data_IF_114757002188
#
_entry.id   IF_114757002188
#
_cell.length_a   1.000
_cell.length_b   1.000
_cell.length_c   1.000
_cell.angle_alpha   90.00
_cell.angle_beta   90.00
_cell.angle_gamma   90.00
#
_symmetry.space_group_name_H-M   'P 1'
#
loop_
_entity.id
_entity.type
_entity.pdbx_description
1 polymer ?
#
# COMPACT_ATOMS: atom_id res chain seq x y z
N UNK A 1 5.06 -16.40 -23.88
CA UNK A 1 3.75 -16.98 -23.16
C UNK A 1 4.39 -18.43 -22.03
N UNK A 2 3.64 -18.40 -20.72
CA UNK A 2 4.39 -19.17 -20.01
C UNK A 2 4.17 -20.44 -19.90
N UNK A 3 5.40 -21.06 -19.83
CA UNK A 3 4.67 -22.95 -19.88
C UNK A 3 3.33 -23.13 -19.06
N UNK A 4 3.01 -24.36 -19.38
CA UNK A 4 1.63 -24.67 -18.74
C UNK A 4 1.85 -24.64 -17.05
N UNK A 5 3.17 -25.22 -16.68
CA UNK A 5 3.84 -25.75 -15.33
C UNK A 5 3.37 -24.06 -14.58
N UNK A 6 4.46 -23.10 -15.16
CA UNK A 6 4.59 -21.94 -14.32
C UNK A 6 3.16 -21.41 -14.18
N UNK A 7 2.24 -20.99 -15.16
CA UNK A 7 0.76 -20.89 -15.39
C UNK A 7 0.14 -21.10 -14.35
N UNK A 8 0.46 -22.55 -13.99
CA UNK A 8 -0.17 -23.49 -12.76
C UNK A 8 0.39 -22.83 -11.64
N UNK A 9 1.51 -22.64 -11.35
CA UNK A 9 2.26 -22.09 -9.83
C UNK A 9 1.69 -20.68 -10.01
N UNK A 10 1.90 -20.00 -10.84
CA UNK A 10 0.96 -18.38 -10.67
C UNK A 10 -0.25 -18.73 -10.32
N UNK A 11 -1.23 -19.14 -10.73
CA UNK A 11 -2.49 -19.20 -10.45
C UNK A 11 -2.70 -20.37 -8.98
N UNK A 12 -1.87 -20.74 -8.74
CA UNK A 12 -1.89 -21.47 -7.65
C UNK A 12 -1.31 -20.54 -6.09
N UNK A 13 -0.39 -19.40 -6.76
CA UNK A 13 -0.07 -18.36 -5.82
C UNK A 13 -0.94 -17.38 -5.80
N UNK A 14 -1.89 -17.11 -6.71
CA UNK A 14 -2.99 -16.29 -6.48
C UNK A 14 -4.24 -16.19 -5.68
N UNK A 15 -4.25 -17.63 -6.01
CA UNK A 15 -5.57 -18.33 -5.36
C UNK A 15 -5.02 -18.58 -4.14
N UNK A 16 -4.22 -18.89 -3.42
CA UNK A 16 -3.65 -18.70 -1.98
C UNK A 16 -3.79 -17.26 -1.34
N UNK A 17 -3.63 -16.04 -2.01
CA UNK A 17 -3.21 -15.16 -1.57
C UNK A 17 -4.85 -14.61 -1.51
N UNK A 18 -5.81 -14.55 -2.69
CA UNK A 18 -6.98 -13.62 -2.88
C UNK A 18 -7.89 -14.70 -3.02
N UNK A 19 -7.60 -15.91 -2.63
CA UNK A 19 -8.85 -16.84 -2.43
C UNK A 19 -9.19 -17.65 -4.02
N UNK A 20 -10.38 -18.43 -4.18
CA UNK A 20 -10.87 -18.61 -5.12
C UNK A 20 -11.31 -18.03 -6.51
N UNK A 21 -10.44 -17.83 -7.14
CA UNK A 21 -10.72 -16.78 -8.64
C UNK A 21 -11.38 -17.76 -9.43
N UNK A 22 -12.00 -16.91 -10.50
CA UNK A 22 -13.03 -17.59 -11.37
C UNK A 22 -12.39 -17.23 -12.72
N UNK A 23 -12.17 -18.67 -13.38
CA UNK A 23 -11.72 -18.63 -14.72
C UNK A 23 -12.25 -17.58 -15.76
N UNK A 24 -11.57 -16.51 -16.19
CA UNK A 24 -12.12 -16.07 -17.75
C UNK A 24 -11.46 -16.20 -18.64
N UNK A 25 -11.87 -15.71 -20.14
CA UNK A 25 -11.92 -16.12 -21.27
C UNK A 25 -10.02 -16.19 -21.54
N UNK A 26 -9.55 -16.81 -22.48
CA UNK A 26 -7.49 -16.82 -22.31
C UNK A 26 -7.08 -17.45 -21.22
N UNK A 27 -6.17 -15.90 -21.11
CA UNK A 27 -5.33 -15.77 -19.33
C UNK A 27 -5.83 -15.34 -18.53
N UNK A 28 -7.09 -14.86 -18.44
CA UNK A 28 -7.21 -14.21 -17.01
C UNK A 28 -8.66 -14.92 -15.85
N UNK A 29 -7.79 -14.28 -15.07
CA UNK A 29 -8.30 -14.77 -13.62
C UNK A 29 -9.38 -13.59 -13.21
N UNK A 30 -10.43 -13.93 -12.65
CA UNK A 30 -11.03 -12.79 -11.56
C UNK A 30 -11.57 -12.92 -9.85
N UNK A 31 -11.29 -12.23 -8.88
CA UNK A 31 -10.93 -11.96 -8.02
C UNK A 31 -12.03 -11.34 -7.25
N UNK A 32 -12.24 -11.75 -5.64
CA UNK A 32 -12.98 -10.29 -5.29
C UNK A 32 -11.60 -9.57 -4.45
N UNK A 33 -11.88 -8.61 -4.72
CA UNK A 33 -11.04 -7.32 -4.39
C UNK A 33 -10.56 -7.26 -3.03
N UNK A 34 -9.21 -7.24 -2.53
CA UNK A 34 -8.92 -7.47 -1.12
C UNK A 34 -9.09 -5.57 -0.67
N UNK A 35 -9.16 -4.51 -1.43
CA UNK A 35 -8.79 -3.34 -1.47
C UNK A 35 -10.35 -2.59 -1.07
N UNK A 36 -11.60 -3.07 -2.37
CA UNK A 36 -12.68 -2.65 -1.83
C UNK A 36 -13.68 -3.52 -0.99
N UNK A 37 -13.18 -4.65 -1.23
CA UNK A 37 -14.10 -5.76 -0.74
C UNK A 37 -15.70 -5.85 -1.48
N UNK A 38 -16.03 -5.54 -2.53
CA UNK A 38 -16.77 -5.48 -3.32
C UNK A 38 -17.27 -6.82 -3.36
N UNK A 39 -18.55 -7.26 -3.30
CA UNK A 39 -19.25 -8.50 -3.48
C UNK A 39 -19.16 -9.47 -4.52
N UNK A 40 -18.79 -8.71 -5.68
CA UNK A 40 -18.28 -9.57 -7.15
C UNK A 40 -16.79 -9.60 -7.20
N UNK A 41 -16.47 -10.95 -7.77
CA UNK A 41 -15.16 -10.38 -7.99
C UNK A 41 -14.90 -10.03 -9.12
N UNK A 42 -14.22 -8.55 -9.13
CA UNK A 42 -14.16 -6.94 -9.94
C UNK A 42 -12.73 -7.06 -10.18
N UNK A 43 -11.84 -7.65 -9.34
CA UNK A 43 -10.46 -7.88 -9.64
C UNK A 43 -9.87 -8.54 -11.29
N UNK A 44 -9.94 -8.45 -12.16
CA UNK A 44 -9.10 -9.07 -12.95
C UNK A 44 -7.54 -8.91 -12.97
N UNK A 45 -6.95 -10.31 -12.99
CA UNK A 45 -5.76 -10.16 -13.23
C UNK A 45 -5.38 -11.63 -14.43
N UNK A 46 -4.48 -10.79 -15.66
CA UNK A 46 -3.98 -11.29 -16.64
C UNK A 46 -2.42 -12.07 -16.25
N UNK A 47 -2.36 -13.42 -16.48
CA UNK A 47 -1.61 -13.91 -16.05
C UNK A 47 -0.03 -14.28 -17.56
N UNK A 48 -0.06 -13.86 -18.49
CA UNK A 48 0.24 -13.45 -19.45
C UNK A 48 0.89 -12.37 -18.89
N UNK A 49 0.15 -10.87 -19.67
CA UNK A 49 1.17 -9.68 -19.17
C UNK A 49 1.14 -9.27 -18.10
N UNK A 50 0.93 -9.88 -16.73
CA UNK A 50 1.29 -9.86 -15.59
C UNK A 50 0.02 -8.25 -15.14
N UNK A 51 -0.78 -7.86 -15.94
CA UNK A 51 -2.00 -6.60 -15.82
C UNK A 51 -2.98 -7.33 -14.59
N UNK A 52 -3.03 -6.11 -13.58
CA UNK A 52 -4.08 -6.59 -12.73
C UNK A 52 -5.05 -5.33 -12.83
N UNK A 53 -6.40 -5.20 -12.57
CA UNK A 53 -7.19 -4.25 -12.45
C UNK A 53 -8.59 -4.30 -11.60
N UNK A 54 -8.55 -3.39 -10.89
CA UNK A 54 -9.82 -4.00 -10.28
C UNK A 54 -11.20 -2.72 -11.10
N UNK A 55 -11.89 -3.24 -11.49
CA UNK A 55 -13.22 -2.20 -12.03
C UNK A 55 -14.19 -1.64 -10.89
N UNK A 56 -13.98 -1.66 -10.06
CA UNK A 56 -14.76 -0.82 -9.06
C UNK A 56 -13.77 0.03 -8.35
N UNK A 57 -13.15 -0.40 -7.75
CA UNK A 57 -11.83 1.21 -6.94
C UNK A 57 -10.97 1.67 -7.86
N UNK A 58 -10.71 1.00 -8.96
CA UNK A 58 -9.57 1.39 -10.18
C UNK A 58 -8.06 1.16 -9.51
N UNK A 59 -8.37 0.47 -8.36
CA UNK A 59 -6.93 -0.14 -7.84
C UNK A 59 -5.87 -0.90 -8.98
N UNK A 60 -4.65 -0.89 -9.48
CA UNK A 60 -4.52 -1.98 -10.70
C UNK A 60 -2.78 -1.39 -10.67
N UNK A 61 -2.65 -2.52 -12.08
CA UNK A 61 -0.96 -2.12 -11.87
C UNK A 61 -0.85 -3.25 -13.25
N UNK A 62 0.38 -3.19 -13.57
CA UNK A 62 1.52 -3.55 -14.60
C UNK A 62 2.44 -4.54 -14.47
N UNK A 63 2.26 -5.16 -13.22
CA UNK A 63 2.88 -6.66 -12.85
C UNK A 63 2.51 -6.87 -12.04
N UNK A 64 2.49 -8.14 -11.31
CA UNK A 64 2.02 -8.90 -10.30
C UNK A 64 2.50 -8.58 -9.10
N UNK A 65 3.99 -8.95 -9.24
CA UNK A 65 4.77 -8.23 -7.96
C UNK A 65 4.13 -7.20 -7.07
N UNK A 66 3.90 -6.34 -7.68
CA UNK A 66 3.23 -4.75 -7.32
C UNK A 66 1.74 -5.01 -6.67
N UNK A 67 0.87 -5.89 -6.97
CA UNK A 67 -0.33 -6.68 -6.34
C UNK A 67 0.09 -7.15 -5.06
N UNK A 68 1.14 -7.93 -5.20
CA UNK A 68 1.56 -8.82 -3.93
C UNK A 68 2.00 -8.03 -3.04
N UNK A 69 2.95 -7.43 -3.37
CA UNK A 69 3.53 -6.24 -2.07
C UNK A 69 2.78 -5.60 -1.45
N UNK A 70 1.53 -5.19 -2.36
CA UNK A 70 0.52 -4.77 -1.52
C UNK A 70 -0.40 -5.47 -0.83
N UNK A 71 -0.39 -6.13 -1.04
CA UNK A 71 -1.08 -7.32 0.20
C UNK A 71 -0.21 -7.95 1.34
N UNK A 72 1.03 -7.43 1.56
CA UNK A 72 2.17 -8.21 2.08
C UNK A 72 2.61 -9.26 2.32
N UNK A 73 2.28 -9.87 0.50
CA UNK A 73 2.62 -11.28 0.67
C UNK A 73 4.09 -11.41 1.05
N UNK A 74 4.79 -12.76 1.49
CA UNK A 74 5.85 -13.17 1.53
C UNK A 74 7.21 -13.03 0.14
N UNK A 75 7.96 -12.69 0.66
CA UNK A 75 9.25 -12.57 -0.07
C UNK A 75 9.75 -14.13 -1.28
N UNK A 76 9.05 -15.06 -0.79
CA UNK A 76 9.16 -16.40 -1.15
C UNK A 76 8.31 -16.35 -2.32
N UNK A 77 6.90 -15.52 -2.18
CA UNK A 77 6.57 -16.27 -3.19
C UNK A 77 6.53 -15.21 -4.27
N UNK A 78 6.45 -13.89 -4.04
CA UNK A 78 7.24 -12.39 -4.90
C UNK A 78 8.41 -13.31 -5.31
N UNK A 79 9.01 -13.99 -5.12
CA UNK A 79 10.49 -14.01 -5.74
C UNK A 79 10.24 -15.58 -7.03
N UNK A 80 9.56 -16.26 -6.62
CA UNK A 80 8.95 -17.57 -7.35
C UNK A 80 8.50 -16.48 -9.21
N UNK A 81 6.93 -15.75 -8.22
CA UNK A 81 6.70 -15.25 -9.15
C UNK A 81 7.83 -14.13 -10.43
N UNK A 82 8.46 -13.39 -9.76
CA UNK A 82 9.96 -13.09 -10.35
C UNK A 82 10.41 -13.97 -11.51
N UNK A 83 10.67 -14.62 -10.77
CA UNK A 83 11.93 -15.71 -11.53
C UNK A 83 10.94 -16.69 -12.90
N UNK A 84 9.50 -16.78 -12.39
CA UNK A 84 8.54 -16.86 -13.44
C UNK A 84 8.37 -16.58 -14.56
N UNK A 85 9.00 -14.90 -14.38
CA UNK A 85 8.49 -13.65 -15.38
C UNK A 85 9.96 -13.54 -16.09
N UNK A 86 10.93 -14.11 -15.71
CA UNK A 86 12.30 -13.53 -16.24
C UNK A 86 12.68 -12.14 -15.52
N UNK A 87 11.89 -11.62 -14.91
CA UNK A 87 12.65 -10.59 -13.93
C UNK A 87 14.40 -10.32 -13.57
N UNK A 88 14.87 -10.98 -14.25
CA UNK A 88 16.72 -11.03 -14.27
C UNK A 88 17.34 -10.08 -13.37
N UNK A 89 16.40 -8.54 -13.28
CA UNK A 89 16.96 -7.35 -12.82
C UNK A 89 16.79 -6.98 -11.50
N UNK A 90 16.85 -8.45 -10.85
CA UNK A 90 16.46 -8.44 -9.37
C UNK A 90 17.66 -8.48 -8.58
N UNK A 91 18.40 -7.91 -7.35
CA UNK A 91 18.83 -7.87 -6.35
C UNK A 91 18.71 -7.69 -5.31
N UNK A 92 18.76 -9.01 -4.33
CA UNK A 92 17.60 -9.37 -3.09
C UNK A 92 18.51 -8.61 -2.67
N UNK A 93 19.59 -7.44 -2.25
CA UNK A 93 20.53 -6.89 -1.15
C UNK A 93 20.10 -5.47 -1.71
N UNK A 94 19.43 -5.05 -2.48
CA UNK A 94 19.19 -3.94 -2.58
C UNK A 94 17.35 -3.76 -2.03
N UNK A 95 16.90 -4.86 -2.09
CA UNK A 95 15.60 -4.67 -1.41
C UNK A 95 15.53 -4.64 0.34
N UNK A 96 16.39 -5.54 0.58
CA UNK A 96 16.77 -5.68 1.94
C UNK A 96 17.13 -4.35 2.71
N UNK A 97 17.73 -2.86 1.88
CA UNK A 97 17.50 -1.77 2.14
C UNK A 97 15.57 -1.46 1.95
N UNK A 98 14.52 -2.07 2.67
CA UNK A 98 13.84 -1.46 3.51
C UNK A 98 14.40 -0.32 3.82
N UNK A 99 14.58 0.78 3.02
CA UNK A 99 14.86 2.25 3.49
C UNK A 99 13.19 2.57 3.76
N UNK A 100 13.40 2.50 5.37
CA UNK A 100 12.45 2.71 5.99
C UNK A 100 13.09 4.12 5.62
N UNK A 101 12.17 4.68 4.73
CA UNK A 101 12.35 5.95 4.50
C UNK A 101 11.99 6.88 5.92
N UNK A 102 13.51 7.10 6.59
CA UNK A 102 13.09 7.87 7.98
C UNK A 102 12.88 8.87 7.14
N UNK A 103 11.44 9.21 6.83
CA UNK A 103 10.40 10.82 6.84
C UNK A 103 11.16 11.72 8.09
N UNK A 104 12.00 12.04 8.17
CA UNK A 104 12.95 13.52 9.08
C UNK A 104 11.51 14.28 9.09
N UNK A 105 10.88 14.27 10.12
CA UNK A 105 10.06 16.11 10.14
C UNK A 105 10.90 16.72 10.31
N UNK A 106 10.64 18.15 9.80
CA UNK A 106 10.94 18.97 9.80
C UNK A 106 11.77 19.02 11.22
N UNK A 107 12.50 19.93 11.59
CA UNK A 107 13.06 20.54 12.90
C UNK A 107 12.31 21.03 13.80
N UNK A 108 11.65 21.75 13.07
CA UNK A 108 10.38 22.37 13.91
C UNK A 108 9.20 21.86 13.94
N UNK A 109 9.03 20.70 13.54
CA UNK A 109 7.74 20.03 13.90
C UNK A 109 7.65 19.54 15.33
N UNK A 110 6.60 20.04 16.02
CA UNK A 110 5.79 19.57 17.38
C UNK A 110 4.65 18.55 17.19
N UNK A 111 4.63 17.75 17.54
CA UNK A 111 3.77 16.91 18.26
C UNK A 111 2.57 17.22 18.61
N UNK A 112 1.24 17.00 18.67
CA UNK A 112 0.36 17.65 19.10
C UNK A 112 -0.64 16.32 20.08
N UNK A 113 0.49 15.24 20.59
CA UNK A 113 0.17 14.16 21.31
C UNK A 113 0.53 14.47 22.79
N UNK A 114 1.40 15.47 23.01
CA UNK A 114 1.57 15.97 24.38
C UNK A 114 1.03 17.31 24.24
N UNK A 115 0.21 17.59 25.28
CA UNK A 115 -0.06 18.65 25.63
C UNK A 115 1.24 19.88 26.30
N UNK A 116 1.25 20.91 25.81
CA UNK A 116 2.24 21.77 26.28
C UNK A 116 2.61 22.29 27.69
N UNK A 117 3.75 22.43 28.13
CA UNK A 117 3.68 22.83 29.45
C UNK A 117 2.90 24.40 29.44
N UNK A 118 1.63 24.82 29.71
CA UNK A 118 1.65 26.44 30.00
C UNK A 118 0.56 26.82 28.43
N UNK A 119 0.68 28.05 28.55
CA UNK A 119 -0.03 28.76 27.25
C UNK A 119 0.63 28.46 26.15
N UNK A 120 -0.21 27.83 24.95
CA UNK A 120 0.48 27.98 23.83
C UNK A 120 -0.72 28.13 22.63
N UNK A 121 -0.63 29.47 21.99
CA UNK A 121 -1.60 29.44 21.09
C UNK A 121 -1.95 28.78 19.40
N UNK A 122 -0.67 28.18 19.52
CA UNK A 122 -0.53 27.83 17.93
C UNK A 122 -0.66 26.20 18.02
N UNK A 123 -0.95 25.68 19.56
CA UNK A 123 -1.88 24.58 19.91
C UNK A 123 -2.53 24.44 19.99
N UNK A 124 -3.12 25.47 19.97
CA UNK A 124 -4.79 25.53 20.13
C UNK A 124 -5.33 26.02 19.43
N UNK A 125 -4.93 26.72 18.15
CA UNK A 125 -5.77 26.87 17.34
C UNK A 125 -5.26 25.27 16.22
N UNK A 126 -4.49 24.34 16.36
CA UNK A 126 -4.45 23.25 15.43
C UNK A 126 -5.20 22.40 15.92
N UNK A 127 -5.62 22.24 17.46
CA UNK A 127 -6.12 21.42 17.91
C UNK A 127 -7.63 21.66 17.83
N UNK A 128 -7.99 23.09 17.75
CA UNK A 128 -9.24 23.50 17.38
C UNK A 128 -9.66 22.84 15.51
N UNK A 129 -8.46 23.53 15.06
CA UNK A 129 -8.75 23.07 13.50
C UNK A 129 -8.94 21.73 12.80
N UNK A 130 -8.40 20.75 13.58
CA UNK A 130 -8.48 19.71 13.43
C UNK A 130 -9.72 18.91 14.34
N UNK A 131 -10.12 19.58 15.34
CA UNK A 131 -11.61 19.19 15.71
C UNK A 131 -12.74 19.29 15.09
N UNK A 132 -13.34 20.71 14.31
CA UNK A 132 -13.56 21.10 13.36
C UNK A 132 -13.36 20.12 12.58
N UNK A 133 -12.75 19.34 11.76
CA UNK A 133 -12.45 18.44 10.81
C UNK A 133 -12.75 16.79 11.11
N UNK A 134 -13.66 16.85 12.79
CA UNK A 134 -13.57 15.86 13.08
C UNK A 134 -12.56 14.32 13.40
N UNK A 135 -11.09 15.20 13.48
CA UNK A 135 -10.29 14.45 13.98
C UNK A 135 -9.50 14.96 15.42
N UNK A 136 -9.97 13.37 15.97
CA UNK A 136 -10.17 12.97 17.94
C UNK A 136 -8.35 13.29 18.03
N UNK A 137 -8.15 13.20 19.29
CA UNK A 137 -6.77 12.69 20.11
C UNK A 137 -6.29 11.44 19.63
N UNK A 138 -7.32 10.55 19.34
CA UNK A 138 -6.88 8.91 19.33
C UNK A 138 -6.41 9.11 17.58
N UNK A 139 -6.59 9.68 17.12
CA UNK A 139 -6.40 10.03 15.30
C UNK A 139 -5.02 10.70 15.55
N UNK A 140 -4.87 11.48 16.06
CA UNK A 140 -3.63 12.17 16.32
C UNK A 140 -2.26 11.39 16.79
N UNK A 141 -2.55 10.93 18.44
CA UNK A 141 -1.61 9.96 18.65
C UNK A 141 -1.45 8.76 17.20
N UNK A 142 -2.50 8.04 16.76
CA UNK A 142 -2.16 7.13 16.09
C UNK A 142 -1.48 7.51 14.38
N UNK A 143 -1.45 8.63 14.01
CA UNK A 143 -0.82 9.56 12.92
C UNK A 143 0.20 10.43 13.23
N UNK A 144 0.24 10.04 14.28
CA UNK A 144 1.46 11.74 14.69
C UNK A 144 1.37 12.56 14.46
N UNK A 145 0.27 13.43 14.45
CA UNK A 145 -0.23 14.25 13.64
C UNK A 145 0.44 15.36 14.84
N UNK A 146 1.24 16.73 14.09
CA UNK A 146 1.84 17.94 14.46
C UNK A 146 1.69 19.47 13.79
N UNK A 147 2.26 20.12 14.02
CA UNK A 147 2.07 21.18 13.44
C UNK A 147 3.97 21.79 13.05
N UNK A 148 3.78 22.59 12.72
CA UNK A 148 5.37 23.38 12.40
C UNK A 148 5.05 25.10 12.72
N UNK A 149 5.66 25.68 13.77
CA UNK A 149 5.54 27.21 13.85
C UNK A 149 6.05 27.77 12.85
N UNK A 150 6.86 27.79 12.58
CA UNK A 150 8.17 28.35 11.54
C UNK A 150 8.96 27.37 10.44
N UNK A 151 9.69 27.88 9.46
CA UNK A 151 10.40 27.49 8.43
C UNK A 151 9.27 26.98 7.15
N UNK A 152 10.07 25.97 6.37
CA UNK A 152 9.52 25.84 4.58
C UNK A 152 7.96 25.32 5.29
N UNK A 153 7.57 24.60 5.90
CA UNK A 153 6.40 24.07 6.78
C UNK A 153 5.23 25.08 7.41
N UNK A 154 5.59 26.49 7.48
CA UNK A 154 5.26 27.12 8.64
C UNK A 154 3.85 27.08 8.79
N UNK A 155 2.95 27.41 9.73
CA UNK A 155 1.33 27.42 9.60
C UNK A 155 0.76 26.45 8.91
N UNK A 156 1.35 25.06 8.73
CA UNK A 156 0.85 23.91 8.48
C UNK A 156 0.95 22.90 9.60
N UNK A 157 -0.56 21.92 9.62
CA UNK A 157 -0.89 21.18 10.27
C UNK A 157 -0.73 19.26 9.40
#
# INVERSE_FOLDING_TARGET
>A
MLSSNDKNKVINALTNVLGHGLTLRGNELAFHCPFCNHHKPKLQVNTDSQKWHCWTCNSGGKKLTSLLKKLDVDRKTISIIREIYGDSNYNPQLEDADTKVFIQLPKEFVSLSESPKGFNPEYKHAMFYLTQRGIGIKDIIKYNIGYCKEGLYGQRI
#
